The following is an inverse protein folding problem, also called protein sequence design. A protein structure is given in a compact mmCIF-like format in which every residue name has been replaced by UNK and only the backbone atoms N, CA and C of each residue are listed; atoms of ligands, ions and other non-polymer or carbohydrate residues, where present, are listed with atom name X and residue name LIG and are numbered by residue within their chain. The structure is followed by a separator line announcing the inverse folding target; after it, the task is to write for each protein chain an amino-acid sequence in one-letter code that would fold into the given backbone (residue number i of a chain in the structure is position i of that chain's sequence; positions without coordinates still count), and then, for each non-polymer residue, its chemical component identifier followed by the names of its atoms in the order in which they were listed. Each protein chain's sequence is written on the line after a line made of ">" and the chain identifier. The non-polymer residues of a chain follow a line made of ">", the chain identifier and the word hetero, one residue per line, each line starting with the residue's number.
data_IF_189612348387
#
_entry.id   IF_189612348387
#
_cell.length_a   1.000
_cell.length_b   1.000
_cell.length_c   1.000
_cell.angle_alpha   90.00
_cell.angle_beta   90.00
_cell.angle_gamma   90.00
#
_symmetry.space_group_name_H-M   'P 1'
#
loop_
_entity.id
_entity.type
_entity.pdbx_description
1 polymer ?
#
# COMPACT_ATOMS: atom_id res chain seq x y z
N UNK A 1 -13.94 7.17 13.78
CA UNK A 1 -13.24 6.60 12.26
C UNK A 1 -13.66 4.84 12.08
N UNK A 2 -13.93 3.45 12.92
CA UNK A 2 -14.76 2.88 12.46
C UNK A 2 -15.89 3.21 11.78
N UNK A 3 -17.01 4.21 12.42
CA UNK A 3 -18.94 4.32 11.62
C UNK A 3 -18.58 5.07 10.09
N UNK A 4 -16.94 5.68 9.87
CA UNK A 4 -17.36 6.35 8.41
C UNK A 4 -16.99 5.10 7.14
N UNK A 5 -16.74 3.97 7.51
CA UNK A 5 -16.44 2.97 6.34
C UNK A 5 -17.69 2.01 6.02
N UNK A 6 -18.70 2.34 5.06
CA UNK A 6 -19.78 1.85 4.27
C UNK A 6 -19.65 0.13 4.60
N UNK A 7 -18.22 -0.70 4.65
CA UNK A 7 -18.31 -1.93 4.73
C UNK A 7 -18.64 -2.40 6.57
N UNK A 8 -18.20 -1.60 7.36
CA UNK A 8 -17.68 -2.01 8.90
C UNK A 8 -19.46 -2.13 8.97
N UNK A 9 -20.62 -1.25 8.51
CA UNK A 9 -21.93 -2.13 8.76
C UNK A 9 -22.41 -3.03 7.93
N UNK A 10 -21.72 -3.18 7.12
CA UNK A 10 -22.48 -5.16 6.21
C UNK A 10 -21.39 -6.09 7.57
N UNK A 11 -20.12 -5.36 7.66
CA UNK A 11 -19.80 -6.50 8.70
C UNK A 11 -19.85 -6.82 9.84
N UNK A 12 -20.47 -5.60 10.28
CA UNK A 12 -21.61 -6.03 11.83
C UNK A 12 -23.20 -6.12 11.56
N UNK A 13 -23.83 -5.77 10.69
CA UNK A 13 -25.31 -6.36 10.27
C UNK A 13 -25.17 -7.92 10.01
N UNK A 14 -24.14 -8.17 9.24
CA UNK A 14 -24.52 -10.11 8.86
C UNK A 14 -24.69 -10.71 9.48
N UNK A 15 -23.46 -10.59 10.77
CA UNK A 15 -23.49 -11.57 11.51
C UNK A 15 -24.55 -11.84 12.86
N UNK A 16 -24.32 -10.27 12.98
CA UNK A 16 -25.79 -10.14 13.83
C UNK A 16 -27.62 -10.46 13.21
N UNK A 17 -27.43 -10.63 12.40
CA UNK A 17 -28.74 -10.79 11.43
C UNK A 17 -28.95 -12.39 11.29
N UNK A 18 -27.67 -13.16 11.50
CA UNK A 18 -27.46 -14.78 11.64
C UNK A 18 -27.64 -15.04 13.00
N UNK A 19 -27.12 -14.66 13.85
CA UNK A 19 -27.17 -14.73 15.39
C UNK A 19 -28.67 -14.15 15.92
N UNK A 20 -29.15 -13.04 15.32
CA UNK A 20 -30.82 -12.75 15.93
C UNK A 20 -31.84 -14.04 15.38
N UNK A 21 -31.37 -14.65 14.01
CA UNK A 21 -32.13 -15.72 13.67
C UNK A 21 -31.85 -16.69 14.35
N UNK A 22 -30.89 -17.26 14.62
CA UNK A 22 -30.49 -18.17 15.80
C UNK A 22 -30.59 -18.12 17.31
N UNK A 23 -31.24 -16.93 17.56
CA UNK A 23 -32.12 -16.78 18.79
C UNK A 23 -33.62 -17.34 18.97
N UNK A 24 -34.03 -16.74 17.70
CA UNK A 24 -35.32 -16.62 17.27
C UNK A 24 -35.96 -18.09 17.11
N UNK A 25 -35.07 -18.59 16.02
CA UNK A 25 -35.22 -20.35 16.04
C UNK A 25 -35.13 -21.42 17.50
N UNK A 26 -34.28 -20.42 18.41
CA UNK A 26 -34.35 -21.14 19.51
C UNK A 26 -34.99 -21.10 20.62
N UNK A 27 -35.99 -19.98 20.47
CA UNK A 27 -36.55 -19.25 21.32
C UNK A 27 -38.16 -19.92 20.62
N UNK A 28 -38.36 -20.49 19.15
CA UNK A 28 -39.39 -21.39 18.57
C UNK A 28 -39.40 -22.76 19.12
N UNK A 29 -38.12 -23.13 19.53
CA UNK A 29 -38.56 -24.61 19.87
C UNK A 29 -38.57 -25.03 21.03
N UNK A 30 -38.20 -23.61 21.87
CA UNK A 30 -38.59 -23.61 23.40
C UNK A 30 -40.16 -23.07 23.45
N UNK A 31 -40.95 -23.03 22.17
CA UNK A 31 -42.66 -23.20 22.41
C UNK A 31 -43.24 -21.52 22.36
N UNK A 32 -41.98 -20.93 22.34
CA UNK A 32 -42.37 -19.39 22.12
C UNK A 32 -43.09 -19.04 21.36
N UNK A 33 -44.28 -18.12 21.04
CA UNK A 33 -44.95 -18.09 19.64
C UNK A 33 -44.15 -16.97 19.79
N UNK A 34 -43.21 -16.77 18.23
CA UNK A 34 -42.88 -15.87 17.20
C UNK A 34 -43.60 -15.54 16.37
N UNK A 35 -43.73 -14.06 15.72
CA UNK A 35 -44.36 -13.72 14.49
C UNK A 35 -43.80 -14.34 13.38
N UNK A 36 -44.18 -15.17 12.84
CA UNK A 36 -44.00 -15.78 11.33
C UNK A 36 -43.25 -14.89 10.55
N UNK A 37 -44.32 -13.74 10.01
CA UNK A 37 -43.81 -13.03 8.62
C UNK A 37 -42.76 -11.99 9.47
N UNK A 38 -42.65 -11.50 10.62
CA UNK A 38 -41.64 -10.76 11.47
C UNK A 38 -39.91 -11.76 11.47
N UNK A 39 -40.65 -12.60 11.91
CA UNK A 39 -39.49 -14.06 11.13
C UNK A 39 -38.70 -14.01 10.16
N UNK A 40 -39.66 -14.16 8.78
CA UNK A 40 -39.65 -14.02 7.76
C UNK A 40 -38.92 -12.99 6.80
N UNK A 41 -39.26 -11.54 7.41
CA UNK A 41 -38.98 -10.35 7.12
C UNK A 41 -37.17 -10.26 7.70
N UNK A 42 -36.92 -10.44 8.92
CA UNK A 42 -35.47 -10.82 9.45
C UNK A 42 -34.97 -11.58 9.05
N UNK A 43 -35.39 -13.13 8.43
CA UNK A 43 -34.54 -14.03 7.37
C UNK A 43 -34.23 -12.97 6.09
N UNK A 44 -35.09 -12.86 5.24
CA UNK A 44 -35.25 -12.38 4.32
C UNK A 44 -34.17 -11.14 3.98
N UNK A 45 -34.10 -10.20 5.12
CA UNK A 45 -32.87 -8.91 5.21
C UNK A 45 -31.33 -9.38 5.59
N UNK A 46 -31.37 -10.38 6.44
CA UNK A 46 -30.13 -10.95 6.89
C UNK A 46 -29.57 -11.87 5.73
N UNK A 47 -29.88 -12.60 5.03
CA UNK A 47 -29.79 -13.22 3.55
C UNK A 47 -29.37 -11.94 2.62
N UNK A 48 -29.87 -11.26 2.24
CA UNK A 48 -29.27 -10.09 1.27
C UNK A 48 -28.23 -9.64 1.87
N UNK A 49 -28.56 -9.29 3.15
CA UNK A 49 -26.85 -8.79 3.60
C UNK A 49 -25.47 -9.49 3.43
N UNK A 50 -25.64 -11.40 3.90
CA UNK A 50 -24.87 -12.02 3.51
C UNK A 50 -24.71 -12.82 2.45
N UNK A 51 -25.23 -11.59 0.78
CA UNK A 51 -24.54 -12.21 -0.03
C UNK A 51 -24.05 -10.71 -0.92
N UNK A 52 -24.54 -9.08 0.03
CA UNK A 52 -23.65 -7.99 -0.11
C UNK A 52 -22.26 -8.53 0.92
N UNK A 53 -22.19 -9.19 1.48
CA UNK A 53 -20.82 -9.90 2.26
C UNK A 53 -20.20 -10.71 1.47
N UNK A 54 -20.53 -11.04 0.32
CA UNK A 54 -20.13 -12.08 -0.42
C UNK A 54 -19.24 -10.80 -1.38
N UNK A 55 -20.24 -10.12 -1.37
CA UNK A 55 -19.14 -8.76 -2.66
C UNK A 55 -17.99 -8.14 -1.92
N UNK A 56 -18.01 -8.23 -0.37
CA UNK A 56 -16.70 -7.62 0.70
C UNK A 56 -15.46 -8.92 0.02
N UNK A 57 -16.09 -9.80 0.15
CA UNK A 57 -14.93 -11.16 0.29
C UNK A 57 -14.26 -11.08 -1.11
N UNK A 58 -14.93 -10.76 -1.76
CA UNK A 58 -14.62 -11.02 -3.40
C UNK A 58 -13.71 -9.35 -3.77
N UNK A 59 -13.41 -8.45 -2.78
CA UNK A 59 -12.10 -7.49 -2.87
C UNK A 59 -10.90 -7.97 -2.77
N UNK A 60 -10.64 -9.23 -2.28
CA UNK A 60 -9.51 -9.73 -2.28
C UNK A 60 -9.09 -10.29 -3.34
N UNK A 61 -9.79 -10.35 -4.40
CA UNK A 61 -9.03 -11.26 -5.60
C UNK A 61 -9.13 -9.76 -6.49
N UNK A 62 -7.94 -9.77 -7.00
CA UNK A 62 -7.03 -8.55 -8.39
C UNK A 62 -8.23 -8.59 -9.63
N UNK A 63 -8.82 -9.91 -9.92
CA UNK A 63 -9.74 -9.05 -11.09
C UNK A 63 -11.03 -8.65 -10.63
N UNK A 64 -11.41 -9.05 -9.45
CA UNK A 64 -13.35 -8.42 -8.69
C UNK A 64 -12.80 -7.46 -7.90
N UNK A 65 -11.96 -7.24 -7.17
CA UNK A 65 -11.79 -5.95 -6.59
C UNK A 65 -11.69 -4.63 -7.15
N UNK A 66 -11.41 -4.68 -8.28
CA UNK A 66 -11.16 -3.29 -8.86
C UNK A 66 -12.58 -2.98 -9.42
N UNK A 67 -13.58 -4.50 -9.83
CA UNK A 67 -14.96 -4.23 -10.75
C UNK A 67 -15.67 -3.56 -9.55
N UNK A 68 -15.29 -4.23 -8.08
CA UNK A 68 -16.39 -3.66 -6.76
C UNK A 68 -15.88 -2.30 -6.53
N UNK A 69 -14.65 -1.71 -6.47
CA UNK A 69 -14.48 -0.94 -6.26
C UNK A 69 -15.23 0.24 -7.16
N UNK A 70 -15.25 -0.13 -8.20
CA UNK A 70 -15.83 0.73 -9.40
C UNK A 70 -17.21 0.86 -8.91
N UNK A 71 -18.04 0.07 -8.56
CA UNK A 71 -19.31 -0.33 -8.22
C UNK A 71 -19.19 0.69 -7.12
N UNK A 72 -18.51 1.11 -6.38
CA UNK A 72 -18.46 1.82 -4.98
C UNK A 72 -18.58 3.12 -5.45
N UNK A 73 -17.69 3.39 -6.52
CA UNK A 73 -17.23 5.41 -7.00
C UNK A 73 -18.56 5.67 -7.71
N UNK A 74 -19.12 4.56 -8.47
CA UNK A 74 -20.11 5.04 -9.11
C UNK A 74 -21.68 5.02 -8.65
N UNK A 75 -22.10 4.16 -7.06
CA UNK A 75 -23.25 4.37 -7.00
C UNK A 75 -22.82 6.12 -5.76
N UNK A 76 -21.79 5.89 -5.57
CA UNK A 76 -21.18 7.45 -4.72
C UNK A 76 -21.45 8.59 -5.56
N UNK A 77 -21.40 8.37 -6.63
CA UNK A 77 -21.26 10.08 -7.59
C UNK A 77 -22.60 10.12 -8.04
N UNK A 78 -23.28 8.94 -8.53
CA UNK A 78 -24.62 9.18 -9.05
C UNK A 78 -25.49 9.73 -7.63
N UNK A 79 -25.16 9.87 -6.44
CA UNK A 79 -25.85 10.84 -5.37
C UNK A 79 -26.68 11.20 -5.64
N UNK A 80 -25.75 12.63 -6.21
CA UNK A 80 -26.96 13.88 -6.82
C UNK A 80 -27.71 13.50 -7.62
N UNK A 81 -27.32 13.27 -8.47
CA UNK A 81 -28.19 12.26 -9.55
C UNK A 81 -29.46 11.83 -9.28
N UNK A 82 -29.52 10.44 -8.42
CA UNK A 82 -30.76 10.17 -7.99
C UNK A 82 -31.45 11.20 -6.96
N UNK A 83 -31.32 12.18 -6.01
CA UNK A 83 -32.02 13.06 -5.49
C UNK A 83 -32.67 14.20 -6.51
N UNK A 84 -31.69 14.09 -7.41
CA UNK A 84 -32.61 14.99 -8.53
C UNK A 84 -34.24 14.24 -9.24
N UNK A 85 -33.52 12.86 -9.32
CA UNK A 85 -34.49 11.95 -9.64
C UNK A 85 -35.36 11.62 -8.72
N UNK A 86 -35.39 11.78 -7.45
CA UNK A 86 -36.58 11.14 -7.11
C UNK A 86 -37.03 12.50 -6.61
N UNK A 87 -36.70 13.72 -7.03
CA UNK A 87 -37.59 14.86 -6.75
C UNK A 87 -38.55 14.94 -8.21
N UNK A 88 -38.35 14.47 -9.16
CA UNK A 88 -38.98 14.26 -10.60
C UNK A 88 -40.04 13.73 -10.42
N UNK A 89 -39.82 12.24 -9.76
CA UNK A 89 -40.84 11.57 -9.51
C UNK A 89 -41.64 11.31 -8.80
N UNK A 90 -41.53 12.16 -7.69
CA UNK A 90 -42.33 12.05 -6.44
C UNK A 90 -43.02 14.40 -7.48
N UNK A 91 -42.79 14.60 -8.19
CA UNK A 91 -43.38 15.58 -9.02
C UNK A 91 -44.54 15.21 -10.04
N UNK A 92 -44.42 14.18 -10.67
CA UNK A 92 -44.91 13.78 -12.06
C UNK A 92 -45.90 12.94 -10.86
N UNK A 93 -45.38 12.01 -10.34
CA UNK A 93 -46.23 11.39 -8.97
C UNK A 93 -47.50 11.93 -8.33
N UNK A 94 -47.38 12.89 -7.78
CA UNK A 94 -48.00 13.88 -7.41
C UNK A 94 -48.95 14.67 -8.13
N UNK A 95 -48.89 14.63 -9.40
CA UNK A 95 -49.40 14.93 -10.66
C UNK A 95 -49.99 14.12 -11.16
N UNK A 96 -49.73 12.71 -10.82
CA UNK A 96 -50.71 12.00 -11.58
C UNK A 96 -51.84 11.23 -10.58
N UNK A 97 -51.13 11.43 -9.03
CA UNK A 97 -51.99 11.25 -8.18
C UNK A 97 -53.12 11.96 -7.79
N UNK A 98 -53.02 13.74 -8.05
CA UNK A 98 -54.19 14.64 -8.94
C UNK A 98 -55.65 14.36 -9.63
N UNK A 99 -54.81 13.93 -10.48
CA UNK A 99 -55.42 12.88 -11.95
C UNK A 99 -56.43 11.89 -11.53
N UNK A 100 -55.58 11.19 -11.03
CA UNK A 100 -56.34 9.79 -10.46
C UNK A 100 -57.25 10.17 -9.33
N UNK A 101 -56.90 11.03 -8.28
CA UNK A 101 -57.52 11.10 -7.69
C UNK A 101 -59.37 12.07 -8.09
N UNK A 102 -58.61 12.92 -9.44
CA UNK A 102 -60.16 13.59 -9.81
C UNK A 102 -61.37 12.40 -10.60
N UNK A 103 -60.73 11.02 -10.54
CA UNK A 103 -61.82 9.92 -10.73
C UNK A 103 -62.46 9.53 -9.65
N UNK A 104 -63.73 9.23 -10.23
CA UNK A 104 -64.43 7.89 -9.59
C UNK A 104 -63.68 6.90 -9.03
N UNK A 105 -63.81 6.70 -7.10
CA UNK A 105 -63.56 6.10 -6.89
C UNK A 105 -63.23 4.56 -7.27
N UNK A 106 -64.21 3.99 -8.40
CA UNK A 106 -63.75 2.62 -9.08
C UNK A 106 -62.84 2.60 -10.28
N UNK A 107 -62.44 4.43 -10.29
CA UNK A 107 -61.65 4.04 -11.68
C UNK A 107 -60.86 4.88 -11.28
N UNK A 108 -60.19 4.72 -10.10
CA UNK A 108 -58.96 5.96 -9.61
C UNK A 108 -57.44 4.92 -10.11
N UNK A 109 -56.75 5.19 -10.47
CA UNK A 109 -55.47 3.90 -11.31
C UNK A 109 -54.09 4.22 -9.64
N UNK A 110 -54.66 5.08 -8.93
CA UNK A 110 -52.85 5.56 -7.77
C UNK A 110 -54.22 5.55 -6.23
N UNK A 111 -53.91 4.66 -5.99
CA UNK A 111 -54.48 4.87 -4.39
C UNK A 111 -54.03 6.02 -3.67
N UNK A 112 -52.79 6.16 -3.17
CA UNK A 112 -52.06 7.41 -2.01
C UNK A 112 -50.46 7.26 -2.78
N UNK A 113 -50.05 8.27 -2.18
CA UNK A 113 -48.55 9.18 -2.37
C UNK A 113 -47.74 8.18 -2.91
N UNK A 114 -47.70 7.25 -1.90
CA UNK A 114 -46.48 6.13 -2.30
C UNK A 114 -46.91 5.44 -3.12
N UNK A 115 -47.75 4.73 -3.66
CA UNK A 115 -48.28 4.45 -4.75
C UNK A 115 -47.88 5.22 -6.04
N UNK A 116 -48.44 6.37 -5.73
CA UNK A 116 -47.73 7.58 -6.96
C UNK A 116 -46.26 7.74 -7.65
N UNK A 117 -45.38 7.19 -5.83
CA UNK A 117 -43.95 7.31 -6.61
C UNK A 117 -43.53 6.05 -7.54
N UNK A 118 -44.04 4.90 -6.63
CA UNK A 118 -43.93 3.74 -7.70
C UNK A 118 -44.62 3.38 -8.95
N UNK A 119 -45.68 3.98 -9.49
CA UNK A 119 -46.49 4.29 -10.63
C UNK A 119 -45.80 4.85 -11.46
N UNK A 120 -44.87 6.17 -11.32
CA UNK A 120 -43.53 6.72 -11.93
C UNK A 120 -42.71 5.68 -11.93
N UNK A 121 -42.02 5.19 -11.23
CA UNK A 121 -40.51 4.48 -11.04
C UNK A 121 -41.09 2.95 -11.99
N UNK A 122 -42.06 2.99 -12.13
CA UNK A 122 -42.27 1.95 -13.22
C UNK A 122 -42.01 1.93 -14.29
N UNK A 123 -43.18 3.55 -14.66
CA UNK A 123 -42.83 3.95 -15.88
C UNK A 123 -41.45 4.23 -16.45
N UNK A 124 -40.69 4.66 -15.99
CA UNK A 124 -39.12 4.68 -15.84
C UNK A 124 -38.78 3.42 -15.92
N UNK A 125 -39.02 2.49 -15.77
CA UNK A 125 -38.62 1.21 -16.62
C UNK A 125 -39.21 0.27 -17.40
N UNK A 126 -40.32 0.82 -17.85
CA UNK A 126 -40.85 0.83 -19.53
C UNK A 126 -42.33 -0.27 -18.70
N UNK A 127 -42.33 0.01 -18.26
CA UNK A 127 -43.88 -0.28 -17.30
C UNK A 127 -44.89 0.35 -18.08
N UNK A 128 -45.69 0.52 -19.14
CA UNK A 128 -46.89 1.40 -19.48
C UNK A 128 -48.12 1.16 -19.56
N UNK A 129 -48.48 0.30 -18.30
CA UNK A 129 -49.79 0.17 -18.71
C UNK A 129 -50.52 1.41 -18.89
N UNK A 130 -51.28 2.05 -19.57
CA UNK A 130 -52.30 2.89 -19.41
C UNK A 130 -53.42 2.73 -19.81
N UNK A 131 -54.06 1.32 -19.83
CA UNK A 131 -55.16 0.76 -19.99
C UNK A 131 -56.25 1.28 -18.10
N UNK A 132 -55.45 1.65 -17.63
CA UNK A 132 -56.03 1.89 -16.56
C UNK A 132 -56.49 3.27 -16.22
N UNK A 133 -55.74 4.18 -17.34
CA UNK A 133 -56.25 5.71 -17.06
C UNK A 133 -58.00 5.80 -17.19
N UNK A 134 -58.20 6.40 -16.23
CA UNK A 134 -59.51 7.04 -16.71
C UNK A 134 -60.25 7.70 -17.46
N UNK A 135 -61.48 8.25 -16.91
CA UNK A 135 -61.87 9.44 -18.21
C UNK A 135 -61.91 10.47 -18.25
N UNK A 136 -61.30 11.30 -16.95
CA UNK A 136 -61.33 12.31 -16.66
C UNK A 136 -60.04 13.22 -17.06
N UNK A 137 -59.77 14.48 -17.82
CA UNK A 137 -58.82 14.97 -18.06
C UNK A 137 -57.89 14.35 -19.21
N UNK A 138 -58.36 13.21 -20.02
CA UNK A 138 -57.63 12.31 -20.57
C UNK A 138 -56.49 12.80 -21.69
N UNK A 139 -56.93 13.78 -22.16
CA UNK A 139 -55.51 14.99 -22.80
C UNK A 139 -55.05 15.53 -22.39
N UNK A 140 -54.83 15.36 -20.85
CA UNK A 140 -53.59 16.24 -19.66
C UNK A 140 -52.86 15.31 -19.46
N UNK A 141 -53.64 13.84 -18.86
CA UNK A 141 -53.05 12.12 -18.64
C UNK A 141 -51.70 11.92 -19.42
N UNK A 142 -52.43 12.40 -21.02
CA UNK A 142 -51.21 11.70 -22.21
C UNK A 142 -50.44 12.58 -22.32
N UNK A 143 -50.60 14.27 -22.17
CA UNK A 143 -49.17 15.14 -22.10
C UNK A 143 -48.69 14.50 -21.18
N UNK A 144 -49.01 14.68 -19.66
CA UNK A 144 -48.15 14.08 -18.61
C UNK A 144 -47.49 12.71 -18.81
N UNK A 145 -48.04 12.01 -19.13
CA UNK A 145 -47.59 10.45 -19.69
C UNK A 145 -46.44 11.03 -20.62
N UNK A 146 -46.53 11.61 -21.80
CA UNK A 146 -45.28 11.89 -23.19
C UNK A 146 -44.76 12.54 -22.26
N UNK A 147 -44.90 13.79 -21.68
CA UNK A 147 -43.80 14.55 -20.89
C UNK A 147 -42.81 13.74 -19.89
N UNK A 148 -43.44 12.95 -18.67
CA UNK A 148 -42.30 12.44 -18.27
C UNK A 148 -41.64 11.09 -18.61
N UNK A 149 -42.52 10.81 -19.79
CA UNK A 149 -41.32 9.34 -20.59
C UNK A 149 -40.49 10.48 -21.11
N UNK A 150 -40.05 11.47 -21.59
CA UNK A 150 -39.45 11.83 -22.29
C UNK A 150 -38.61 12.80 -21.87
N UNK A 151 -38.76 12.86 -20.41
CA UNK A 151 -37.66 13.60 -19.32
C UNK A 151 -37.39 12.65 -18.62
N UNK A 152 -37.72 11.64 -17.78
CA UNK A 152 -37.75 10.46 -17.23
C UNK A 152 -36.64 9.28 -18.26
N UNK A 153 -36.98 8.92 -18.78
CA UNK A 153 -36.37 7.73 -19.95
C UNK A 153 -35.32 8.58 -20.82
N UNK A 154 -35.51 10.04 -21.79
CA UNK A 154 -34.49 9.96 -22.64
C UNK A 154 -33.56 11.07 -22.05
N UNK A 155 -34.24 11.96 -21.05
CA UNK A 155 -32.95 12.90 -20.39
C UNK A 155 -32.12 12.75 -19.13
N UNK A 156 -33.52 11.91 -18.25
CA UNK A 156 -32.48 11.52 -16.67
C UNK A 156 -31.83 10.44 -17.07
N UNK A 157 -32.14 9.02 -18.02
CA UNK A 157 -31.91 7.94 -17.95
C UNK A 157 -30.50 7.91 -18.84
N UNK A 158 -30.49 8.82 -19.54
CA UNK A 158 -29.42 9.24 -20.63
C UNK A 158 -28.54 10.06 -19.76
N UNK A 159 -28.43 10.80 -19.40
CA UNK A 159 -27.33 11.65 -17.99
C UNK A 159 -26.78 10.86 -16.99
N UNK A 160 -27.82 9.96 -16.77
CA UNK A 160 -27.20 8.81 -15.11
C UNK A 160 -26.13 7.88 -16.24
N UNK A 161 -26.00 7.41 -17.41
CA UNK A 161 -25.32 6.55 -18.17
C UNK A 161 -24.44 7.65 -18.29
N UNK A 162 -24.23 8.69 -18.86
CA UNK A 162 -23.35 9.65 -19.28
C UNK A 162 -22.11 9.74 -17.91
N UNK A 163 -22.82 9.98 -17.06
CA UNK A 163 -21.99 10.03 -15.23
C UNK A 163 -21.54 8.61 -15.17
N UNK A 164 -22.02 7.78 -15.15
CA UNK A 164 -21.69 6.97 -14.91
C UNK A 164 -20.24 6.09 -15.99
N UNK A 165 -20.57 6.11 -17.10
CA UNK A 165 -19.69 6.48 -18.28
C UNK A 165 -17.99 7.41 -17.28
N UNK A 166 -18.53 8.65 -17.59
CA UNK A 166 -17.46 9.23 -17.10
C UNK A 166 -16.83 8.80 -15.84
N UNK A 167 -17.12 8.33 -14.90
CA UNK A 167 -16.47 7.86 -13.46
C UNK A 167 -15.93 6.27 -13.71
N UNK A 168 -16.71 5.79 -14.82
CA UNK A 168 -16.04 4.23 -15.24
C UNK A 168 -14.94 4.75 -16.25
N UNK A 169 -14.66 5.55 -16.89
CA UNK A 169 -13.75 5.92 -17.49
C UNK A 169 -12.32 6.43 -16.75
N UNK A 170 -12.31 7.16 -15.68
CA UNK A 170 -11.87 7.45 -14.68
C UNK A 170 -11.04 6.49 -13.75
N UNK A 171 -11.82 5.70 -13.31
CA UNK A 171 -11.52 4.61 -12.56
C UNK A 171 -11.24 3.63 -13.31
N UNK A 172 -11.44 3.20 -14.73
CA UNK A 172 -10.15 2.11 -15.77
C UNK A 172 -9.22 2.61 -16.13
N UNK A 173 -9.10 4.21 -16.34
CA UNK A 173 -7.53 4.40 -16.48
C UNK A 173 -6.42 4.32 -15.11
N UNK A 174 -7.29 4.24 -14.05
CA UNK A 174 -6.10 4.01 -13.00
C UNK A 174 -6.48 2.77 -12.28
N UNK A 175 -6.88 1.76 -12.84
CA UNK A 175 -7.30 0.54 -12.45
C UNK A 175 -6.16 -0.21 -11.88
N UNK A 176 -4.64 0.19 -12.21
CA UNK A 176 -4.14 -1.32 -11.71
C UNK A 176 -3.81 -0.24 -9.92
N UNK A 177 -3.68 1.28 -10.06
CA UNK A 177 -3.57 2.11 -8.54
C UNK A 177 -4.67 1.77 -7.81
N UNK A 178 -6.02 1.83 -8.11
CA UNK A 178 -7.15 1.07 -7.22
C UNK A 178 -6.87 -0.18 -6.96
N UNK A 179 -6.84 -0.94 -7.35
CA UNK A 179 -6.27 -1.88 -7.21
C UNK A 179 -5.64 -2.74 -5.89
N UNK A 180 -4.16 -1.76 -6.13
CA UNK A 180 -3.22 -1.45 -5.26
C UNK A 180 -3.41 -0.85 -4.07
N UNK A 181 -4.48 0.06 -3.81
CA UNK A 181 -5.16 1.12 -3.23
C UNK A 181 -5.84 0.23 -2.24
N UNK A 182 -7.14 -0.69 -2.80
CA UNK A 182 -8.12 -1.38 -2.39
C UNK A 182 -6.79 -2.50 -1.52
N UNK A 183 -6.43 -3.31 -1.77
CA UNK A 183 -5.40 -4.39 -1.16
C UNK A 183 -4.91 -3.60 0.45
N UNK A 184 -4.13 -2.18 0.10
CA UNK A 184 -3.55 -1.37 1.05
C UNK A 184 -4.38 -1.14 2.10
N UNK A 185 -5.81 -0.63 2.08
CA UNK A 185 -6.83 -0.50 2.49
C UNK A 185 -7.84 -1.88 3.03
N UNK A 186 -7.32 -2.71 2.39
CA UNK A 186 -7.80 -4.43 3.11
C UNK A 186 -6.64 -4.79 4.28
N UNK A 187 -5.27 -4.14 3.97
CA UNK A 187 -4.30 -4.77 5.03
C UNK A 187 -4.85 -3.37 6.24
N UNK A 188 -4.76 -2.58 6.17
CA UNK A 188 -5.41 -1.77 7.06
C UNK A 188 -6.18 -2.26 8.04
N UNK A 189 -7.55 -2.38 7.28
CA UNK A 189 -8.91 -2.67 7.99
C UNK A 189 -8.53 -4.19 8.67
N UNK A 190 -7.90 -5.00 7.84
CA UNK A 190 -7.74 -6.36 8.95
C UNK A 190 -5.74 -6.53 9.90
N UNK A 191 -5.47 -5.31 9.88
CA UNK A 191 -4.21 -5.04 10.47
C UNK A 191 -4.41 -6.06 12.06
N UNK A 192 -5.35 -5.44 12.64
CA UNK A 192 -5.93 -6.04 13.75
C UNK A 192 -5.93 -7.44 14.25
N UNK A 193 -6.06 -8.58 13.09
CA UNK A 193 -6.35 -9.82 12.86
C UNK A 193 -4.80 -10.13 12.94
N UNK A 194 -3.53 -9.68 12.84
CA UNK A 194 -2.21 -10.45 12.82
C UNK A 194 -1.61 -10.42 14.79
N UNK A 195 -1.50 -10.98 15.06
CA UNK A 195 -0.75 -10.40 16.29
C UNK A 195 0.23 -10.15 16.17
N UNK A 196 0.83 -9.25 17.29
CA UNK A 196 2.24 -8.25 17.38
C UNK A 196 3.44 -9.36 17.25
N UNK A 197 3.41 -10.50 18.00
CA UNK A 197 4.59 -11.28 17.88
C UNK A 197 4.92 -11.78 16.43
N UNK A 198 4.19 -11.85 15.47
CA UNK A 198 4.52 -12.45 13.96
C UNK A 198 4.85 -11.21 13.33
N UNK A 199 3.74 -9.98 13.33
CA UNK A 199 4.56 -8.93 13.20
C UNK A 199 6.04 -8.72 13.12
N UNK A 200 6.38 -8.82 14.26
CA UNK A 200 7.76 -8.14 14.68
C UNK A 200 8.89 -9.65 14.01
N UNK A 201 8.18 -10.53 14.11
CA UNK A 201 9.19 -11.72 13.47
C UNK A 201 9.66 -11.61 11.69
N UNK A 202 8.06 -11.18 11.11
CA UNK A 202 8.06 -10.87 10.07
C UNK A 202 8.58 -9.56 8.87
N UNK A 203 8.72 -8.92 9.86
CA UNK A 203 9.07 -6.85 9.79
C UNK A 203 10.98 -7.28 9.71
N UNK A 204 11.20 -7.59 8.83
CA UNK A 204 12.46 -7.31 8.54
C UNK A 204 12.62 -5.74 8.89
N UNK A 205 13.70 -5.09 9.49
CA UNK A 205 13.51 -3.47 9.68
C UNK A 205 14.50 -3.05 8.83
N UNK A 206 13.83 -1.79 8.25
CA UNK A 206 14.33 -0.72 7.26
C UNK A 206 14.97 -0.85 5.64
N UNK A 207 14.22 -2.09 4.94
CA UNK A 207 14.52 -2.77 3.95
C UNK A 207 14.00 -1.60 2.99
N UNK A 208 12.66 -0.68 3.40
CA UNK A 208 12.28 0.10 2.46
C UNK A 208 11.96 1.48 2.82
N UNK A 209 12.82 2.28 2.06
CA UNK A 209 12.13 3.71 1.77
C UNK A 209 10.93 3.97 1.17
N UNK A 210 9.83 4.48 2.07
CA UNK A 210 8.88 4.84 0.90
C UNK A 210 8.86 6.79 1.06
N UNK A 211 8.86 6.84 -0.43
CA UNK A 211 8.60 7.94 -1.17
C UNK A 211 7.03 8.16 -1.33
N UNK A 212 6.75 9.45 -0.74
CA UNK A 212 4.92 9.84 -0.70
C UNK A 212 5.61 10.98 -1.82
N UNK A 213 4.89 11.08 -3.12
CA UNK A 213 5.11 11.94 -3.73
C UNK A 213 3.45 12.44 -3.76
N UNK A 214 2.77 13.99 -3.58
CA UNK A 214 1.69 14.46 -3.48
C UNK A 214 1.41 14.49 -5.73
N UNK A 215 0.20 13.82 -5.48
CA UNK A 215 -0.95 13.53 -6.71
C UNK A 215 -0.73 14.63 -7.82
N UNK A 216 -0.46 15.89 -7.00
CA UNK A 216 -0.43 16.88 -8.08
C UNK A 216 -0.12 17.51 -9.22
N UNK A 217 0.97 16.71 -9.25
CA UNK A 217 2.30 16.94 -10.54
C UNK A 217 2.07 15.89 -11.42
N UNK A 218 0.95 15.36 -12.39
CA UNK A 218 0.44 14.71 -13.62
C UNK A 218 0.78 15.02 -14.20
N UNK A 219 1.83 16.04 -14.52
CA UNK A 219 2.90 16.54 -15.68
C UNK A 219 3.73 15.19 -15.34
N UNK A 220 4.11 14.48 -16.37
CA UNK A 220 4.53 13.16 -16.58
C UNK A 220 6.32 13.92 -16.48
N UNK A 221 6.63 13.84 -15.17
CA UNK A 221 8.16 14.06 -15.26
C UNK A 221 8.28 12.53 -14.62
N UNK A 222 8.80 11.88 -15.56
CA UNK A 222 9.32 10.26 -15.53
C UNK A 222 10.09 10.08 -14.03
N UNK A 223 10.59 10.83 -13.49
CA UNK A 223 11.73 10.87 -12.09
C UNK A 223 10.37 12.09 -11.00
N UNK A 224 10.30 11.28 -9.83
CA UNK A 224 10.40 12.29 -8.93
C UNK A 224 11.35 13.00 -8.55
N UNK A 225 11.65 14.29 -7.97
CA UNK A 225 12.90 14.86 -7.80
C UNK A 225 13.22 14.56 -6.70
N UNK A 226 12.25 13.39 -5.52
CA UNK A 226 13.44 12.72 -4.76
C UNK A 226 14.06 11.84 -5.30
N UNK A 227 13.76 11.22 -6.32
CA UNK A 227 14.53 9.93 -6.66
C UNK A 227 15.64 10.12 -7.34
N UNK A 228 15.84 11.57 -8.33
CA UNK A 228 17.23 12.51 -8.75
C UNK A 228 17.62 12.69 -7.51
N UNK A 229 17.23 13.12 -6.72
CA UNK A 229 17.99 13.48 -5.77
C UNK A 229 19.07 12.10 -4.48
N UNK A 230 18.38 11.32 -4.63
CA UNK A 230 18.37 10.16 -4.28
C UNK A 230 19.59 9.42 -4.86
N UNK A 231 19.67 9.39 -5.74
CA UNK A 231 20.30 8.44 -7.33
C UNK A 231 22.16 9.47 -7.23
N UNK A 232 21.40 10.60 -7.25
CA UNK A 232 23.02 11.94 -7.23
C UNK A 232 23.73 11.56 -6.03
N UNK A 233 23.10 11.25 -5.09
CA UNK A 233 23.73 10.87 -3.59
C UNK A 233 24.13 9.89 -3.89
N UNK A 234 23.78 8.39 -4.76
CA UNK A 234 24.53 7.24 -4.84
C UNK A 234 25.78 7.38 -5.82
N UNK A 235 25.56 8.30 -6.57
CA UNK A 235 26.58 8.31 -7.70
C UNK A 235 27.61 9.16 -6.79
N UNK A 236 27.11 10.01 -6.03
CA UNK A 236 28.58 10.63 -5.10
C UNK A 236 29.24 9.60 -4.31
N UNK A 237 28.36 8.94 -3.42
CA UNK A 237 28.85 7.90 -2.52
C UNK A 237 29.70 6.44 -4.07
N UNK A 238 29.48 6.42 -4.78
CA UNK A 238 30.78 5.41 -5.30
C UNK A 238 31.33 6.16 -5.56
N UNK A 239 31.44 7.49 -6.40
CA UNK A 239 32.93 8.51 -6.74
C UNK A 239 33.69 8.41 -5.90
N UNK A 240 33.03 8.51 -4.26
CA UNK A 240 33.79 8.69 -3.10
C UNK A 240 34.39 7.32 -2.74
N UNK A 241 34.08 6.38 -2.47
CA UNK A 241 34.63 4.90 -2.90
C UNK A 241 35.52 4.51 -3.88
N UNK A 242 35.65 5.01 -4.85
CA UNK A 242 36.74 5.36 -6.60
C UNK A 242 37.81 5.93 -5.98
N UNK A 243 37.52 7.42 -4.79
CA UNK A 243 38.35 8.03 -4.72
C UNK A 243 39.15 7.53 -3.24
N UNK A 244 38.56 6.83 -2.61
CA UNK A 244 39.20 5.76 -1.76
C UNK A 244 40.35 5.07 -1.91
N UNK A 245 39.58 3.81 -3.04
CA UNK A 245 40.24 3.01 -3.51
C UNK A 245 41.82 3.34 -4.05
N UNK A 246 41.64 4.45 -5.03
CA UNK A 246 42.83 5.49 -5.36
C UNK A 246 43.84 5.48 -3.98
N UNK A 247 42.79 6.62 -3.37
CA UNK A 247 44.03 6.81 -2.26
C UNK A 247 44.47 5.54 -1.74
N UNK A 248 43.70 4.35 -1.23
CA UNK A 248 44.55 3.58 -0.51
C UNK A 248 45.53 2.76 -1.68
N UNK A 249 45.51 2.48 -2.96
CA UNK A 249 46.54 2.53 -3.79
C UNK A 249 47.60 3.33 -3.72
N UNK A 250 47.73 4.22 -3.89
CA UNK A 250 48.51 5.60 -3.73
C UNK A 250 49.65 5.53 -2.28
N UNK A 251 48.39 4.83 -0.91
CA UNK A 251 48.88 4.67 0.17
C UNK A 251 50.30 3.63 0.02
N UNK A 252 49.45 2.15 -0.32
CA UNK A 252 50.55 1.02 -0.41
C UNK A 252 51.66 1.62 -1.30
N UNK A 253 51.44 2.12 -2.47
CA UNK A 253 52.76 2.44 -3.59
C UNK A 253 53.69 3.08 -2.61
N UNK A 254 52.99 3.95 -1.71
CA UNK A 254 54.18 5.07 -0.67
C UNK A 254 55.01 3.97 0.42
N UNK A 255 53.91 2.78 1.38
CA UNK A 255 54.75 2.07 2.18
C UNK A 255 55.78 1.39 0.96
N UNK A 256 55.14 0.35 0.08
CA UNK A 256 56.12 -0.30 -0.83
C UNK A 256 57.10 0.87 -0.85
N UNK A 257 57.46 1.90 -1.09
CA UNK A 257 58.39 2.25 -1.08
C UNK A 257 59.50 2.70 -0.23
N UNK A 258 58.89 2.92 0.74
CA UNK A 258 58.97 3.18 2.19
C UNK A 258 60.00 1.89 2.71
N UNK A 259 59.40 0.44 2.49
CA UNK A 259 59.99 -0.74 2.75
C UNK A 259 60.55 -1.17 1.64
N UNK A 260 61.08 -0.69 0.48
CA UNK A 260 62.31 -0.94 -0.19
C UNK A 260 63.45 0.17 0.36
N UNK A 261 63.21 1.24 0.63
CA UNK A 261 63.93 2.16 1.21
C UNK A 261 65.04 1.35 2.34
N UNK A 262 63.60 0.99 3.55
CA UNK A 262 64.54 0.60 5.12
C UNK A 262 65.28 -1.03 4.27
N UNK A 263 64.87 -1.77 3.51
CA UNK A 263 65.65 -2.58 3.24
C UNK A 263 66.76 -2.33 2.65
N UNK A 264 66.90 -1.45 1.73
CA UNK A 264 68.30 -0.47 1.23
C UNK A 264 69.43 -0.55 2.31
N UNK A 265 68.26 0.57 3.08
CA UNK A 265 69.43 0.46 4.62
C UNK A 265 69.61 -0.42 5.28
N UNK A 266 68.93 -1.77 5.49
CA UNK A 266 69.09 -2.25 6.46
C UNK A 266 70.64 -3.35 5.74
N UNK A 267 70.55 -3.25 4.36
CA UNK A 267 71.77 -3.83 3.63
C UNK A 267 72.90 -3.15 4.02
N UNK A 268 72.99 -1.77 3.32
CA UNK A 268 73.84 -1.38 3.56
C UNK A 268 74.33 -1.06 4.62
N UNK A 269 73.70 -1.01 5.97
CA UNK A 269 73.93 -1.20 7.58
C UNK A 269 74.98 -2.52 7.83
N UNK A 270 74.18 -3.69 7.21
CA UNK A 270 74.97 -4.98 6.96
C UNK A 270 76.32 -5.17 6.44
N UNK A 271 76.46 -4.47 5.31
CA UNK A 271 77.80 -4.56 4.71
C UNK A 271 78.73 -3.59 5.34
N UNK A 272 78.33 -2.32 6.06
CA UNK A 272 79.51 -1.51 6.59
C UNK A 272 79.72 -2.52 8.28
N UNK A 273 78.95 -3.30 8.83
CA UNK A 273 79.34 -4.08 10.10
C UNK A 273 80.25 -5.45 9.59
N UNK A 274 80.12 -5.35 8.16
CA UNK A 274 80.97 -6.61 7.51
C UNK A 274 81.71 -6.16 7.76
N UNK A 275 82.42 -4.95 6.80
CA UNK A 275 83.61 -4.40 6.45
C UNK A 275 83.91 -4.11 7.65
N UNK A 276 83.54 -3.50 8.51
CA UNK A 276 84.02 -3.07 10.37
C UNK A 276 84.62 -4.58 11.07
N UNK A 277 83.78 -5.43 10.96
CA UNK A 277 84.19 -6.94 11.30
C UNK A 277 85.39 -7.20 10.91
N UNK A 278 86.13 -7.27 9.51
CA UNK A 278 86.84 -7.63 8.95
C UNK A 278 88.39 -6.66 8.73
N UNK A 279 87.53 -5.40 9.57
CA UNK A 279 89.12 -4.33 9.84
C UNK A 279 89.27 -4.88 11.02
N UNK A 280 88.50 -5.06 12.00
CA UNK A 280 89.11 -5.40 13.40
C UNK A 280 89.43 -6.87 13.22
N UNK A 281 89.26 -8.09 12.37
CA UNK A 281 89.92 -9.49 12.30
C UNK A 281 91.38 -9.02 12.01
N UNK A 282 91.06 -7.86 11.01
CA UNK A 282 93.08 -7.79 10.31
C UNK A 282 93.47 -7.40 11.36
N UNK A 283 92.93 -5.98 12.31
CA UNK A 283 94.11 -5.61 13.63
C UNK A 283 94.45 -6.61 14.61
N UNK A 284 93.49 -7.59 14.53
CA UNK A 284 93.48 -8.62 15.96
C UNK A 284 94.77 -9.70 15.60
N UNK A 285 94.95 -10.02 13.70
CA UNK A 285 95.49 -10.58 13.05
C UNK A 285 97.29 -10.19 13.09
N UNK A 286 96.97 -8.87 12.82
CA UNK A 286 98.13 -8.08 13.29
C UNK A 286 99.13 -7.61 14.08
N UNK A 287 98.30 -7.67 15.73
CA UNK A 287 98.73 -7.76 16.87
C UNK A 287 99.05 -9.35 17.62
N UNK A 288 98.38 -10.30 16.61
CA UNK A 288 98.91 -11.28 17.39
C UNK A 288 100.46 -11.96 16.44
N UNK A 289 100.26 -11.32 15.36
CA UNK A 289 102.27 -11.16 14.95
C UNK A 289 103.25 -10.76 15.68
N UNK A 290 102.65 -9.40 16.33
CA UNK A 290 102.81 -8.61 17.33
C UNK A 290 103.63 -9.55 18.98
N UNK A 291 103.09 -9.97 19.05
CA UNK A 291 103.10 -11.31 20.29
C UNK A 291 103.62 -12.23 20.42
N UNK A 292 104.39 -12.92 18.61
CA UNK A 292 105.25 -13.45 18.38
C UNK A 292 106.84 -13.09 18.67
N UNK A 293 107.15 -11.82 18.90
CA UNK A 293 107.87 -10.93 18.76
C UNK A 293 108.61 -10.24 20.09
N UNK A 294 108.17 -10.90 20.86
CA UNK A 294 109.37 -10.57 22.65
C UNK A 294 109.69 -12.07 22.89
N UNK A 295 111.00 -11.97 23.10
CA UNK A 295 111.28 -13.00 24.00
C UNK A 295 111.33 -12.70 25.35
N UNK A 296 110.79 -13.78 26.56
CA UNK A 296 110.78 -13.75 27.61
C UNK A 296 112.11 -13.89 28.34
N UNK A 297 113.04 -12.57 28.27
CA UNK A 297 114.00 -12.71 29.51
C UNK A 297 114.11 -13.77 30.70
N UNK A 298 113.80 -14.77 31.10
CA UNK A 298 113.91 -15.13 32.52
C UNK A 298 115.05 -14.26 33.40
N UNK A 299 115.21 -13.52 34.76
CA UNK A 299 116.03 -13.83 35.57
C UNK A 299 116.79 -14.50 36.27
N UNK A 300 118.17 -14.56 35.97
CA UNK A 300 119.00 -15.54 37.17
C UNK A 300 118.34 -15.18 38.67
N UNK A 301 118.20 -16.72 39.14
CA UNK A 301 118.21 -16.96 40.34
C UNK A 301 119.85 -17.56 41.11
N UNK A 302 120.34 -16.72 41.58
CA UNK A 302 121.06 -17.03 42.44
C UNK A 302 120.40 -17.84 43.63
N UNK A 303 121.76 -19.34 43.89
CA UNK A 303 121.53 -19.87 44.93
C UNK A 303 122.60 -19.59 46.35
N UNK A 304 121.69 -18.72 46.85
CA UNK A 304 122.64 -18.53 48.59
C UNK A 304 121.71 -19.34 49.27
N UNK A 305 122.53 -20.41 49.61
CA UNK A 305 122.73 -21.59 51.13
C UNK A 305 123.36 -19.89 51.91
N UNK A 306 123.65 -20.44 53.07
CA UNK A 306 122.13 -21.09 54.23
C UNK A 306 122.10 -19.77 55.65
N UNK A 307 121.39 -20.13 56.31
CA UNK A 307 121.17 -21.63 56.97
C UNK A 307 120.05 -21.63 58.60
N UNK A 308 120.59 -22.69 58.73
CA UNK A 308 120.10 -23.36 60.22
C UNK A 308 118.12 -23.79 60.33
#
# INVERSE_FOLDING_TARGET
>A
MYIAQMWNYIDLIAPLGVVIIQIIQFLEINDYQINEDFNRSILSISTLFMWIKLLYVMRIFKNTGYLIRMLIEVVSDMGIFLLLLLITILAFGDSFLRLSNGNSEDSQFIEHFFYAGLYVYRMILGDWDTDTFGEISLPLVWILFVMCTIFEMIVMLNLLIAIISDTYAHVAENSEQAGFQEMAKLIEENEFLVPYHIKKQQAKKMQYLLLIDPVENIEKKDDSVVILKVESVLKQIENNKKDLDTSIKQMNNKIDNIVTQIVKIQQDHQKALTNEIQQLKAEIQLNKEKEVVQPVQAPAIDAQEPPK
#
